data_IF_385588839091
#
_entry.id   IF_385588839091
#
_cell.length_a   1.000
_cell.length_b   1.000
_cell.length_c   1.000
_cell.angle_alpha   90.00
_cell.angle_beta   90.00
_cell.angle_gamma   90.00
#
_symmetry.space_group_name_H-M   'P 1'
#
loop_
_entity.id
_entity.type
_entity.pdbx_description
1 polymer ?
#
# COMPACT_ATOMS: atom_id res chain seq x y z
N UNK A 1 -2.15 -19.80 3.76
CA UNK A 1 -1.53 -18.94 3.13
C UNK A 1 -2.01 -18.96 1.76
N UNK A 2 -2.96 -17.96 1.27
CA UNK A 2 -3.52 -17.92 -0.15
C UNK A 2 -2.49 -17.29 -1.11
N UNK A 3 -1.23 -17.80 -2.07
CA UNK A 3 -0.77 -17.28 -3.04
C UNK A 3 -1.20 -17.27 -4.30
N UNK A 4 -1.91 -16.55 -4.90
CA UNK A 4 -1.80 -16.52 -6.40
C UNK A 4 -0.55 -16.37 -7.11
N UNK A 5 -0.52 -16.63 -8.64
CA UNK A 5 0.36 -16.02 -9.12
C UNK A 5 -0.12 -15.07 -10.44
N UNK A 6 0.12 -13.64 -10.01
CA UNK A 6 -0.47 -12.85 -10.62
C UNK A 6 0.15 -11.78 -11.58
N UNK A 7 -0.38 -11.51 -12.73
CA UNK A 7 0.24 -10.53 -13.79
C UNK A 7 -0.87 -9.09 -14.47
N UNK A 8 -0.52 -8.75 -15.06
CA UNK A 8 -1.37 -7.91 -15.76
C UNK A 8 -2.33 -8.65 -16.30
N UNK A 9 -2.68 -9.84 -16.71
CA UNK A 9 -3.95 -10.25 -16.97
C UNK A 9 -5.14 -10.44 -15.97
N UNK A 10 -4.39 -10.77 -14.54
CA UNK A 10 -5.06 -10.64 -13.58
C UNK A 10 -5.84 -9.41 -13.26
N UNK A 11 -5.57 -8.24 -14.05
CA UNK A 11 -6.50 -6.79 -13.57
C UNK A 11 -7.68 -7.29 -14.90
N UNK A 12 -6.99 -8.07 -16.05
CA UNK A 12 -8.90 -7.63 -16.67
C UNK A 12 -9.29 -8.80 -16.11
N UNK A 13 -8.86 -10.08 -15.52
CA UNK A 13 -10.10 -11.13 -14.91
C UNK A 13 -10.51 -10.48 -13.72
N UNK A 14 -10.10 -9.22 -13.29
CA UNK A 14 -10.95 -8.49 -12.20
C UNK A 14 -12.01 -7.52 -12.07
N UNK A 15 -11.35 -7.22 -13.43
CA UNK A 15 -12.69 -5.92 -14.27
C UNK A 15 -13.43 -6.73 -14.89
N UNK A 16 -13.32 -8.05 -15.65
CA UNK A 16 -14.15 -8.78 -16.23
C UNK A 16 -15.28 -9.49 -15.09
N UNK A 17 -14.36 -9.80 -13.81
CA UNK A 17 -15.43 -10.43 -12.28
C UNK A 17 -15.79 -9.22 -12.11
N UNK A 18 -15.51 -8.41 -11.61
CA UNK A 18 -16.08 -7.07 -10.61
C UNK A 18 -17.51 -6.35 -11.56
N UNK A 19 -16.84 -6.27 -12.96
CA UNK A 19 -17.89 -5.16 -13.47
C UNK A 19 -18.95 -5.94 -14.49
N UNK A 20 -18.55 -7.19 -14.95
CA UNK A 20 -19.53 -7.91 -15.96
C UNK A 20 -18.84 -7.74 -17.51
N UNK A 21 -17.61 -6.83 -17.26
CA UNK A 21 -17.47 -6.77 -18.90
C UNK A 21 -16.91 -7.94 -19.86
N UNK A 22 -16.70 -7.98 -20.88
CA UNK A 22 -16.13 -8.79 -21.55
C UNK A 22 -14.89 -8.65 -21.78
N UNK A 23 -13.89 -9.27 -21.96
CA UNK A 23 -12.45 -9.41 -22.19
C UNK A 23 -11.95 -10.38 -23.22
N UNK A 24 -12.23 -9.34 -24.47
CA UNK A 24 -12.51 -10.58 -25.98
C UNK A 24 -11.36 -11.05 -26.41
N UNK A 25 -9.95 -10.11 -26.27
CA UNK A 25 -8.92 -11.01 -26.44
C UNK A 25 -8.06 -12.08 -24.89
N UNK A 26 -9.15 -12.12 -24.29
CA UNK A 26 -8.47 -12.98 -23.36
C UNK A 26 -8.66 -14.65 -23.35
N UNK A 27 -7.66 -14.81 -24.05
CA UNK A 27 -7.39 -16.23 -24.64
C UNK A 27 -7.47 -17.35 -23.21
N UNK A 28 -7.58 -18.61 -23.65
CA UNK A 28 -7.92 -19.51 -22.86
C UNK A 28 -6.88 -20.01 -21.77
N UNK A 29 -6.06 -20.35 -22.90
CA UNK A 29 -4.04 -20.07 -21.91
C UNK A 29 -3.87 -18.84 -20.89
N UNK A 30 -4.23 -17.79 -21.25
CA UNK A 30 -3.66 -16.71 -20.42
C UNK A 30 -4.61 -16.70 -19.26
N UNK A 31 -6.22 -17.02 -19.57
CA UNK A 31 -7.54 -17.05 -18.14
C UNK A 31 -6.68 -18.04 -17.39
N UNK A 32 -6.18 -19.41 -17.73
CA UNK A 32 -5.41 -20.35 -16.68
C UNK A 32 -4.59 -20.21 -16.32
N UNK A 33 -3.56 -19.25 -17.13
CA UNK A 33 -2.23 -19.50 -16.32
C UNK A 33 -1.98 -18.63 -15.24
N UNK A 34 -2.77 -17.79 -14.78
CA UNK A 34 -2.44 -16.63 -13.83
C UNK A 34 -4.25 -16.49 -12.84
N UNK A 35 -3.78 -16.07 -11.65
CA UNK A 35 -4.73 -15.98 -10.81
C UNK A 35 -6.10 -15.15 -11.06
N UNK A 36 -7.51 -14.92 -10.86
CA UNK A 36 -8.07 -13.68 -10.44
C UNK A 36 -7.94 -12.95 -9.72
N UNK A 37 -7.64 -11.64 -9.91
CA UNK A 37 -7.15 -10.74 -8.94
C UNK A 37 -8.18 -10.46 -7.75
N UNK A 38 -9.45 -11.03 -7.85
CA UNK A 38 -10.59 -10.80 -7.27
C UNK A 38 -10.25 -11.72 -5.80
N UNK A 39 -9.54 -12.71 -5.42
CA UNK A 39 -8.87 -13.33 -4.33
C UNK A 39 -8.07 -11.94 -3.81
N UNK A 40 -7.88 -11.44 -3.76
CA UNK A 40 -6.79 -10.37 -3.14
C UNK A 40 -7.99 -8.74 -2.24
N UNK A 41 -9.04 -8.99 -2.64
CA UNK A 41 -10.60 -7.79 -2.41
C UNK A 41 -11.43 -8.94 -1.06
N UNK A 42 -11.64 -8.31 -0.47
CA UNK A 42 -12.55 -8.24 0.28
C UNK A 42 -14.30 -7.58 -0.03
N UNK A 43 -14.55 -7.94 -0.74
CA UNK A 43 -15.79 -7.17 -1.07
C UNK A 43 -17.49 -8.16 -0.22
N UNK A 44 -17.28 -9.08 0.26
CA UNK A 44 -18.08 -9.20 1.08
C UNK A 44 -18.29 -8.49 2.56
N UNK A 45 -17.22 -7.62 2.79
CA UNK A 45 -17.36 -6.67 3.71
C UNK A 45 -18.07 -5.30 2.96
N UNK A 46 -18.78 -4.52 3.83
CA UNK A 46 -19.20 -3.38 3.66
C UNK A 46 -18.69 -2.20 2.96
N UNK A 47 -18.66 -1.21 2.25
CA UNK A 47 -17.88 0.20 2.21
C UNK A 47 -18.06 0.48 3.64
N UNK A 48 -16.73 1.18 3.59
CA UNK A 48 -16.50 2.21 4.82
C UNK A 48 -16.13 3.32 4.68
N UNK A 49 -17.56 4.50 4.26
CA UNK A 49 -17.08 5.52 3.78
C UNK A 49 -16.98 6.77 5.02
N UNK A 50 -16.47 6.12 6.21
CA UNK A 50 -16.13 6.91 6.90
C UNK A 50 -14.74 7.75 6.66
N UNK A 51 -14.12 8.80 7.02
CA UNK A 51 -12.85 9.62 6.94
C UNK A 51 -12.33 8.64 7.52
N UNK A 52 -10.68 8.32 7.27
CA UNK A 52 -9.90 7.96 8.37
C UNK A 52 -9.55 9.09 9.17
N UNK A 53 -9.34 8.60 10.19
CA UNK A 53 -8.36 9.51 11.08
C UNK A 53 -7.29 9.53 10.86
N UNK A 54 -6.21 10.07 10.15
CA UNK A 54 -4.86 10.87 9.28
C UNK A 54 -4.08 11.56 10.93
N UNK A 55 -5.04 12.03 12.08
CA UNK A 55 -3.91 12.96 13.00
C UNK A 55 -4.28 13.91 11.95
N UNK A 56 -3.96 14.97 13.09
CA UNK A 56 -3.28 16.53 12.39
C UNK A 56 -1.89 16.27 12.08
N UNK A 57 -1.61 16.54 10.70
CA UNK A 57 -0.04 16.52 10.23
C UNK A 57 1.03 17.50 11.14
N UNK A 58 0.07 18.48 11.24
CA UNK A 58 1.06 19.64 11.73
C UNK A 58 1.57 19.40 13.31
N UNK A 59 0.15 19.00 14.20
CA UNK A 59 0.55 18.91 15.22
C UNK A 59 1.48 17.51 15.60
N UNK A 60 1.52 16.42 14.82
CA UNK A 60 2.00 15.31 14.86
C UNK A 60 3.83 15.49 14.37
N UNK A 61 3.79 17.02 13.80
CA UNK A 61 5.08 17.56 13.19
C UNK A 61 5.90 18.37 14.26
N UNK A 62 5.09 18.69 15.12
CA UNK A 62 5.89 19.64 16.51
C UNK A 62 6.62 18.88 17.27
N UNK A 63 6.71 17.88 17.62
CA UNK A 63 7.81 17.19 18.65
C UNK A 63 8.93 16.91 17.23
N UNK A 64 9.19 17.01 15.91
CA UNK A 64 9.79 17.14 14.93
C UNK A 64 10.69 18.53 14.10
N UNK A 65 9.72 19.54 14.47
CA UNK A 65 10.28 20.71 14.56
C UNK A 65 11.72 21.39 14.76
N UNK A 66 11.89 21.02 16.27
CA UNK A 66 13.51 21.52 16.40
C UNK A 66 14.58 21.10 15.92
N UNK A 67 14.44 19.92 15.29
CA UNK A 67 15.03 19.33 14.65
C UNK A 67 15.50 19.88 12.78
N UNK A 68 13.94 19.67 12.38
CA UNK A 68 14.32 20.48 11.04
C UNK A 68 14.25 21.84 11.00
N UNK A 69 13.64 22.55 11.77
CA UNK A 69 14.32 24.19 11.98
C UNK A 69 15.61 24.37 11.65
N UNK A 70 16.33 23.88 12.56
CA UNK A 70 17.95 24.21 12.48
C UNK A 70 18.28 24.24 11.32
N UNK A 71 17.72 22.88 10.69
CA UNK A 71 18.41 22.43 9.69
C UNK A 71 18.09 22.90 8.71
N UNK A 72 16.79 23.93 8.31
CA UNK A 72 15.98 24.20 7.28
C UNK A 72 16.60 26.00 7.06
N UNK A 73 17.20 26.03 8.08
CA UNK A 73 18.12 27.43 8.08
C UNK A 73 19.61 27.59 7.70
N UNK A 74 20.15 26.19 8.15
CA UNK A 74 21.51 25.95 8.01
C UNK A 74 21.95 25.77 6.85
N UNK A 75 21.01 24.82 6.07
CA UNK A 75 20.98 24.49 4.27
C UNK A 75 20.50 25.76 3.99
N UNK A 76 20.06 26.53 4.20
CA UNK A 76 19.96 27.72 3.19
C UNK A 76 20.59 28.80 3.61
N UNK A 77 20.88 29.20 4.99
CA UNK A 77 21.77 30.73 4.62
C UNK A 77 23.10 29.73 4.92
N UNK A 78 23.53 29.25 5.83
CA UNK A 78 25.00 28.78 5.45
C UNK A 78 25.27 27.69 4.85
N UNK A 79 24.14 27.06 3.59
CA UNK A 79 24.86 25.99 2.85
C UNK A 79 25.58 24.59 3.63
N UNK A 80 24.96 24.82 5.23
CA UNK A 80 25.62 23.18 5.52
C UNK A 80 23.96 23.03 6.39
N UNK A 81 24.45 21.74 6.61
CA UNK A 81 22.57 20.90 6.40
C UNK A 81 23.62 19.73 7.90
N UNK A 82 23.12 19.44 9.05
CA UNK A 82 22.93 18.23 9.97
C UNK A 82 22.73 17.21 8.97
N UNK A 83 23.42 16.11 8.70
CA UNK A 83 23.37 14.75 7.66
C UNK A 83 22.20 14.23 8.87
N UNK A 84 21.16 13.46 8.28
CA UNK A 84 20.62 12.42 8.40
C UNK A 84 21.16 11.40 9.53
N UNK A 85 21.01 10.99 10.41
CA UNK A 85 21.62 10.21 11.02
C UNK A 85 21.15 8.93 10.60
N UNK A 86 21.54 7.97 9.35
CA UNK A 86 20.95 6.80 9.74
C UNK A 86 21.32 5.87 10.72
N UNK A 87 20.28 4.99 11.13
CA UNK A 87 20.73 4.45 12.18
C UNK A 87 21.39 3.10 12.41
N UNK A 88 22.50 3.00 12.99
CA UNK A 88 23.39 2.03 13.02
C UNK A 88 22.90 0.97 14.26
N UNK A 89 23.12 0.06 13.99
CA UNK A 89 23.09 -1.24 12.74
C UNK A 89 22.10 -1.08 12.25
N UNK A 90 22.12 -0.67 10.64
CA UNK A 90 21.04 -0.99 9.77
C UNK A 90 20.22 -2.81 9.91
N UNK A 91 19.13 -2.08 9.98
CA UNK A 91 18.40 -3.63 9.99
C UNK A 91 17.03 -3.66 8.93
N UNK A 92 16.55 -4.86 8.41
CA UNK A 92 15.59 -5.00 7.81
C UNK A 92 14.31 -4.58 8.75
N UNK A 93 13.40 -3.93 7.99
CA UNK A 93 12.23 -3.85 9.07
C UNK A 93 11.72 -5.38 9.42
N UNK A 94 10.61 -5.48 10.14
CA UNK A 94 9.93 -6.45 10.64
C UNK A 94 8.59 -6.65 9.90
N UNK A 95 8.01 -7.19 9.50
CA UNK A 95 6.61 -6.88 9.32
C UNK A 95 5.65 -7.28 10.64
N UNK A 96 5.11 -5.90 10.44
CA UNK A 96 3.95 -6.10 11.62
C UNK A 96 2.95 -6.82 11.92
N UNK A 97 2.84 -7.55 12.68
CA UNK A 97 2.12 -8.57 13.04
C UNK A 97 0.82 -8.78 13.71
N UNK A 98 0.67 -7.65 14.20
CA UNK A 98 -1.22 -6.77 14.31
C UNK A 98 -1.10 -5.35 13.83
N UNK A 99 -2.64 -4.93 13.51
CA UNK A 99 -3.46 -6.10 13.32
C UNK A 99 -3.60 -7.44 12.88
N UNK A 100 -4.19 -8.13 13.49
CA UNK A 100 -4.54 -9.32 12.52
C UNK A 100 -5.11 -8.85 11.08
N UNK A 101 -4.24 -9.16 10.11
CA UNK A 101 -4.64 -8.80 8.59
C UNK A 101 -6.23 -9.46 8.08
N UNK A 102 -7.24 -9.57 7.84
CA UNK A 102 -8.57 -10.17 7.81
C UNK A 102 -7.94 -11.08 6.78
N UNK A 103 -8.47 -12.30 6.35
CA UNK A 103 -8.73 -13.22 4.98
C UNK A 103 -9.67 -12.44 3.86
N UNK A 104 -8.65 -11.94 2.69
CA UNK A 104 -9.99 -11.41 1.84
C UNK A 104 -11.12 -12.41 1.03
N UNK A 105 -11.90 -12.38 1.07
CA UNK A 105 -13.13 -13.01 0.76
C UNK A 105 -13.27 -13.46 -0.74
N UNK A 106 -12.13 -12.81 -1.90
CA UNK A 106 -12.47 -13.89 -3.25
C UNK A 106 -13.87 -13.66 -3.48
N UNK A 107 -14.90 -13.37 -3.13
CA UNK A 107 -15.87 -13.24 -3.83
C UNK A 107 -15.85 -11.96 -4.36
N UNK A 108 -16.64 -11.99 -5.68
CA UNK A 108 -17.40 -10.83 -5.95
C UNK A 108 -18.70 -11.07 -7.46
#
# INVERSE_FOLDING_TARGET
MVHDTFDHTSTLKLIRARFGVPVPNLTAWRDATVGDMTSTFNFAAPPNPSKPNLDHPRLNALPKLPQCVPNAVLGTVTKTAIPYRVPFPQSMPTQETAPTRGIPSGLC
#
